data_IF_861913642003
#
_entry.id   IF_861913642003
#
_cell.length_a   1.000
_cell.length_b   1.000
_cell.length_c   1.000
_cell.angle_alpha   90.00
_cell.angle_beta   90.00
_cell.angle_gamma   90.00
#
_symmetry.space_group_name_H-M   'P 1'
#
loop_
_entity.id
_entity.type
_entity.pdbx_description
1 polymer ?
#
# COMPACT_ATOMS: atom_id res chain seq x y z
N UNK A 1 -1.52 9.41 -4.71
CA UNK A 1 -2.87 9.43 -5.65
C UNK A 1 -3.65 8.93 -5.50
N UNK A 2 -4.90 9.31 -6.24
CA UNK A 2 -6.76 8.16 -5.70
C UNK A 2 -7.20 8.56 -7.29
N UNK A 3 -7.74 7.70 -7.92
CA UNK A 3 -8.73 7.10 -8.83
C UNK A 3 -9.55 6.41 -8.92
N UNK A 4 -10.44 6.50 -9.72
CA UNK A 4 -11.68 5.89 -9.44
C UNK A 4 -12.29 4.57 -10.30
N UNK A 5 -12.68 3.52 -9.85
CA UNK A 5 -13.10 2.49 -10.45
C UNK A 5 -14.70 2.09 -10.45
N UNK A 6 -14.93 1.39 -11.28
CA UNK A 6 -16.54 0.67 -11.38
C UNK A 6 -16.15 -0.71 -12.02
N UNK A 7 -17.39 -1.55 -11.43
CA UNK A 7 -17.13 -2.53 -12.16
C UNK A 7 -18.72 -3.35 -12.40
N UNK A 8 -19.45 -3.68 -13.20
CA UNK A 8 -20.58 -4.55 -13.48
C UNK A 8 -20.57 -6.06 -12.67
N UNK A 9 -21.28 -6.56 -12.45
CA UNK A 9 -21.44 -7.98 -12.38
C UNK A 9 -23.10 -8.57 -12.92
N UNK A 10 -22.74 -9.72 -13.52
CA UNK A 10 -21.85 -10.02 -14.31
C UNK A 10 -21.49 -10.04 -15.48
N UNK A 11 -21.34 -9.19 -16.32
CA UNK A 11 -21.10 -8.26 -17.15
C UNK A 11 -19.30 -8.26 -17.57
N UNK A 12 -18.70 -8.28 -16.20
CA UNK A 12 -16.97 -8.23 -16.10
C UNK A 12 -16.90 -6.78 -16.16
N UNK A 13 -17.70 -5.59 -16.76
CA UNK A 13 -17.14 -4.29 -17.74
C UNK A 13 -16.68 -3.52 -16.43
N UNK A 14 -15.71 -3.18 -16.84
CA UNK A 14 -14.89 -2.32 -15.57
C UNK A 14 -15.22 -0.76 -16.38
N UNK A 15 -14.83 0.53 -15.66
CA UNK A 15 -14.70 1.63 -15.70
C UNK A 15 -13.85 2.31 -15.14
N UNK A 16 -12.73 2.63 -15.70
CA UNK A 16 -11.46 3.63 -15.48
C UNK A 16 -11.44 4.84 -15.24
N UNK A 17 -10.83 5.90 -14.29
CA UNK A 17 -10.73 6.94 -14.39
C UNK A 17 -9.29 7.58 -14.94
N UNK A 18 -9.07 8.13 -15.65
CA UNK A 18 -7.57 8.35 -16.17
C UNK A 18 -6.77 8.59 -14.84
N UNK A 19 -6.67 8.66 -13.60
CA UNK A 19 -5.60 8.37 -12.10
C UNK A 19 -5.94 6.88 -12.03
N UNK A 20 -6.83 6.51 -11.92
CA UNK A 20 -6.66 5.00 -12.14
C UNK A 20 -5.87 3.74 -13.46
N UNK A 21 -5.91 4.69 -13.85
CA UNK A 21 -5.17 4.31 -15.71
C UNK A 21 -3.64 4.90 -15.12
N UNK A 22 -3.47 6.29 -14.61
CA UNK A 22 -2.00 6.15 -14.16
C UNK A 22 -1.02 5.42 -13.12
N UNK A 23 -1.95 5.08 -12.29
CA UNK A 23 -1.61 4.57 -10.55
C UNK A 23 -0.82 3.11 -11.34
N UNK A 24 -2.06 2.38 -12.42
CA UNK A 24 -1.54 1.19 -12.94
C UNK A 24 -0.64 1.40 -13.72
N UNK A 25 -0.04 2.48 -14.51
CA UNK A 25 0.88 2.23 -15.43
C UNK A 25 -0.24 1.57 -16.94
N UNK A 26 -0.88 1.81 -17.35
CA UNK A 26 -1.96 1.35 -18.01
C UNK A 26 -1.55 2.24 -19.65
N UNK A 27 -1.45 1.87 -20.63
CA UNK A 27 -1.06 2.82 -22.41
C UNK A 27 -2.98 3.16 -22.13
N UNK A 28 -2.77 4.36 -22.58
CA UNK A 28 -3.98 5.18 -23.22
C UNK A 28 -4.96 4.43 -23.97
N UNK A 29 -4.17 3.73 -25.36
CA UNK A 29 -5.35 2.35 -25.82
C UNK A 29 -5.42 1.10 -25.01
N UNK A 30 -5.12 0.99 -23.63
CA UNK A 30 -5.40 -0.13 -23.13
C UNK A 30 -6.70 -0.33 -22.75
N UNK A 31 -8.06 -1.21 -23.07
CA UNK A 31 -9.12 -1.13 -22.11
C UNK A 31 -8.61 -2.52 -20.68
N UNK A 32 -8.22 -1.89 -19.48
CA UNK A 32 -8.29 -2.93 -18.65
C UNK A 32 -9.65 -3.58 -18.01
N UNK A 33 -8.78 -5.04 -17.88
CA UNK A 33 -10.21 -5.73 -17.53
C UNK A 33 -9.92 -6.76 -15.96
N UNK A 34 -10.43 -7.21 -15.56
CA UNK A 34 -10.23 -7.77 -14.47
C UNK A 34 -8.58 -8.50 -14.43
N UNK A 35 -8.26 -9.68 -15.55
CA UNK A 35 -6.84 -10.28 -15.54
C UNK A 35 -6.01 -9.04 -15.23
N UNK A 36 -5.78 -8.09 -15.82
CA UNK A 36 -4.91 -7.07 -16.50
C UNK A 36 -4.59 -6.36 -15.17
N UNK A 37 -5.78 -6.42 -13.80
CA UNK A 37 -5.29 -6.26 -12.20
C UNK A 37 -4.32 -7.53 -11.75
N UNK A 38 -4.35 -8.61 -11.57
CA UNK A 38 -3.68 -9.83 -11.30
C UNK A 38 -3.03 -9.63 -12.28
N UNK A 39 -2.65 -9.33 -13.58
CA UNK A 39 -1.10 -9.27 -14.13
C UNK A 39 0.22 -8.30 -13.23
N UNK A 40 -0.79 -6.99 -13.06
CA UNK A 40 0.19 -5.81 -12.21
C UNK A 40 0.02 -6.20 -10.96
N UNK A 41 -0.82 -7.32 -10.28
CA UNK A 41 -0.50 -7.35 -8.63
C UNK A 41 0.79 -7.96 -8.62
N UNK A 42 1.42 -7.67 -6.99
CA UNK A 42 3.05 -8.75 -7.04
C UNK A 42 2.28 -10.17 -6.35
N UNK A 43 2.93 -10.79 -6.61
CA UNK A 43 3.20 -12.36 -6.48
C UNK A 43 1.83 -12.63 -5.08
N UNK A 44 2.78 -11.95 -4.22
CA UNK A 44 2.44 -12.42 -2.72
C UNK A 44 0.79 -12.39 -3.02
N UNK A 45 0.57 -11.33 -3.28
CA UNK A 45 -1.16 -10.68 -3.01
C UNK A 45 -1.59 -10.93 -3.87
N UNK A 46 -1.65 -12.22 -4.99
CA UNK A 46 -2.76 -11.87 -5.61
C UNK A 46 -3.64 -13.04 -5.44
N UNK A 47 -3.71 -13.70 -4.44
CA UNK A 47 -4.84 -14.21 -3.49
C UNK A 47 -5.64 -13.11 -2.65
N UNK A 48 -4.60 -12.22 -2.37
CA UNK A 48 -5.72 -11.35 -1.39
C UNK A 48 -6.60 -10.39 -2.61
N UNK A 49 -6.31 -10.09 -4.40
CA UNK A 49 -6.91 -9.28 -4.93
C UNK A 49 -8.03 -10.86 -5.53
N UNK A 50 -7.86 -11.81 -5.60
CA UNK A 50 -9.22 -13.03 -6.26
C UNK A 50 -9.92 -12.95 -4.97
N UNK A 51 -9.98 -13.06 -3.79
CA UNK A 51 -10.83 -12.70 -2.51
C UNK A 51 -11.52 -11.51 -2.72
N UNK A 52 -11.12 -10.32 -3.00
CA UNK A 52 -11.51 -9.21 -3.26
C UNK A 52 -12.91 -9.38 -4.53
N UNK A 53 -12.18 -10.00 -5.82
CA UNK A 53 -13.17 -10.55 -6.78
C UNK A 53 -14.21 -11.61 -5.98
N UNK A 54 -13.84 -12.16 -5.30
CA UNK A 54 -14.79 -13.20 -5.12
C UNK A 54 -15.81 -12.45 -4.44
N UNK A 55 -15.48 -11.79 -3.40
CA UNK A 55 -16.60 -10.83 -2.51
C UNK A 55 -17.30 -10.20 -3.43
N UNK A 56 -17.01 -9.55 -4.27
CA UNK A 56 -18.38 -8.99 -5.60
C UNK A 56 -19.04 -9.63 -6.07
N UNK A 57 -18.80 -11.05 -6.82
CA UNK A 57 -19.46 -11.86 -6.97
C UNK A 57 -20.14 -12.60 -5.99
N UNK A 58 -19.86 -12.43 -4.70
CA UNK A 58 -20.82 -12.70 -3.98
C UNK A 58 -21.59 -11.60 -3.00
N UNK A 59 -21.92 -10.64 -3.68
CA UNK A 59 -22.61 -9.21 -3.45
C UNK A 59 -22.20 -8.65 -2.01
N UNK A 60 -21.23 -8.70 -1.74
CA UNK A 60 -20.19 -7.97 -0.68
C UNK A 60 -20.75 -6.78 -0.77
N UNK A 61 -21.32 -6.33 0.38
CA UNK A 61 -21.73 -4.74 0.28
C UNK A 61 -20.66 -3.73 -0.03
N UNK A 62 -19.49 -4.51 1.15
CA UNK A 62 -18.24 -3.36 1.00
C UNK A 62 -16.88 -4.06 0.29
N UNK A 63 -15.69 -4.00 -0.04
CA UNK A 63 -14.94 -4.08 -0.15
C UNK A 63 -13.52 -3.73 0.28
N UNK A 64 -13.24 -3.79 1.01
CA UNK A 64 -11.74 -2.79 1.76
C UNK A 64 -10.47 -4.48 1.46
N UNK A 65 -9.53 -3.35 0.36
CA UNK A 65 -8.19 -4.25 0.04
C UNK A 65 -7.15 -3.54 0.10
N UNK A 66 -5.92 -4.30 0.77
CA UNK A 66 -4.43 -3.72 0.80
C UNK A 66 -3.61 -4.87 -0.34
N UNK A 67 -3.16 -3.65 -1.50
CA UNK A 67 -1.81 -5.00 -1.91
C UNK A 67 -1.03 -4.42 -2.68
N UNK A 68 -0.15 -4.60 -2.86
CA UNK A 68 1.13 -3.83 -4.25
C UNK A 68 0.86 -4.84 -5.28
N UNK A 69 1.40 -3.69 -6.16
CA UNK A 69 1.64 -3.89 -7.58
C UNK A 69 3.00 -3.80 -8.07
N UNK A 70 3.15 -4.57 -9.16
CA UNK A 70 4.64 -5.15 -9.44
C UNK A 70 4.69 -4.09 -11.03
N UNK A 71 5.49 -3.05 -10.88
CA UNK A 71 5.74 -2.78 -12.01
C UNK A 71 6.59 -3.05 -13.45
N UNK A 72 6.80 -2.68 -14.38
CA UNK A 72 7.79 -3.46 -15.18
C UNK A 72 9.20 -3.27 -15.06
N UNK A 73 9.30 -1.87 -14.60
CA UNK A 73 10.80 -1.44 -14.22
C UNK A 73 11.42 -2.00 -12.79
N UNK A 74 10.51 -2.50 -11.74
CA UNK A 74 10.70 -3.45 -10.61
C UNK A 74 10.43 -2.59 -9.31
N UNK A 75 9.78 -1.06 -10.08
CA UNK A 75 9.24 -0.60 -8.66
C UNK A 75 7.77 -1.34 -8.31
N UNK A 76 8.00 -1.51 -6.94
CA UNK A 76 6.45 -2.22 -6.03
C UNK A 76 5.83 -0.51 -5.85
N UNK A 77 4.30 -0.32 -6.25
CA UNK A 77 3.39 0.22 -5.45
C UNK A 77 2.58 -0.26 -4.62
N UNK A 78 2.56 0.64 -3.30
CA UNK A 78 1.45 0.20 -2.69
C UNK A 78 0.01 0.63 -2.73
N UNK A 79 -1.25 0.00 -2.94
CA UNK A 79 -2.41 0.17 -3.36
C UNK A 79 -3.03 -0.09 -1.69
N UNK A 80 -4.22 1.01 -1.88
CA UNK A 80 -5.48 0.28 -0.57
C UNK A 80 -6.57 0.76 -1.71
N UNK A 81 -7.48 -0.22 -1.93
CA UNK A 81 -8.67 0.03 -2.77
C UNK A 81 -9.89 -0.03 -1.67
N UNK A 82 -10.98 0.51 -2.09
CA UNK A 82 -12.49 0.09 -1.29
C UNK A 82 -13.13 0.62 -2.43
N UNK A 83 -14.00 -0.10 -2.27
CA UNK A 83 -15.30 -0.38 -3.29
C UNK A 83 -16.48 -0.62 -2.22
N UNK A 84 -17.66 -0.14 -2.81
CA UNK A 84 -19.03 -0.09 -2.55
C UNK A 84 -19.66 -0.50 -3.25
N UNK A 85 -20.72 -1.75 -3.39
CA UNK A 85 -22.27 -1.57 -4.38
C UNK A 85 -23.24 -0.57 -4.44
N UNK A 86 -23.38 0.16 -5.09
CA UNK A 86 -24.18 0.83 -5.57
C UNK A 86 -25.53 0.91 -6.52
N UNK A 87 -25.57 -0.64 -7.22
CA UNK A 87 -26.65 -0.97 -7.14
C UNK A 87 -26.97 -2.65 -7.17
N UNK A 88 -28.25 -3.08 -7.06
CA UNK A 88 -28.44 -4.75 -7.43
C UNK A 88 -29.73 -4.62 -7.73
N UNK A 89 -29.98 -5.26 -9.02
CA UNK A 89 -31.65 -5.54 -9.38
C UNK A 89 -30.88 -6.78 -10.16
N UNK A 90 -32.22 -7.63 -10.73
CA UNK A 90 -31.78 -8.45 -11.81
C UNK A 90 -31.10 -8.45 -12.95
N UNK A 91 -30.80 -7.36 -13.53
CA UNK A 91 -29.73 -7.22 -14.24
C UNK A 91 -27.99 -7.35 -14.18
N UNK A 92 -27.94 -7.20 -12.59
CA UNK A 92 -26.62 -7.88 -11.85
C UNK A 92 -26.50 -6.64 -10.94
N UNK A 93 -25.24 -6.61 -10.08
CA UNK A 93 -24.89 -5.70 -9.30
C UNK A 93 -23.64 -4.59 -9.89
N UNK A 94 -23.99 -3.88 -9.50
CA UNK A 94 -22.55 -2.41 -10.10
C UNK A 94 -21.64 -1.86 -8.16
N UNK A 95 -20.11 -2.23 -9.11
CA UNK A 95 -19.64 -1.29 -7.85
C UNK A 95 -19.04 0.16 -8.24
N UNK A 96 -18.77 0.79 -7.38
CA UNK A 96 -17.99 2.42 -7.49
C UNK A 96 -16.88 1.83 -6.31
N UNK A 97 -15.80 2.28 -7.14
CA UNK A 97 -14.44 2.22 -5.95
C UNK A 97 -13.62 2.92 -5.80
N UNK A 98 -12.55 3.67 -4.85
CA UNK A 98 -11.69 4.06 -5.14
C UNK A 98 -10.29 3.13 -5.00
N UNK A 99 -9.00 3.75 -6.00
CA UNK A 99 -7.88 3.08 -5.72
C UNK A 99 -6.58 4.13 -5.21
N UNK A 100 -6.11 4.16 -3.82
CA UNK A 100 -5.56 4.66 -3.74
C UNK A 100 -3.92 4.43 -3.23
N UNK A 101 -2.61 4.81 -4.83
CA UNK A 101 -1.68 4.70 -4.61
C UNK A 101 -1.08 5.24 -3.18
N UNK A 102 -0.37 4.81 -2.10
CA UNK A 102 0.19 5.18 -0.81
C UNK A 102 1.28 4.70 -0.70
N UNK A 103 2.13 4.46 -1.94
CA UNK A 103 3.69 4.49 -1.86
C UNK A 103 4.53 5.32 -1.23
N UNK A 104 4.41 6.60 -2.10
CA UNK A 104 5.12 7.75 -1.23
C UNK A 104 4.79 7.48 0.30
N UNK A 105 3.42 7.86 0.91
CA UNK A 105 3.11 7.58 2.13
C UNK A 105 3.87 6.51 3.20
N UNK A 106 3.97 5.68 2.76
CA UNK A 106 4.47 4.61 3.34
C UNK A 106 5.94 4.60 3.23
N UNK A 107 6.62 4.65 2.47
CA UNK A 107 8.20 5.09 2.03
C UNK A 107 8.72 6.54 3.07
N UNK A 108 7.65 7.31 2.62
CA UNK A 108 7.97 8.61 4.17
C UNK A 108 7.99 8.23 5.34
N UNK A 109 7.22 7.08 5.55
CA UNK A 109 6.63 6.97 7.04
C UNK A 109 8.02 5.92 7.52
N UNK A 110 8.00 5.06 6.90
CA UNK A 110 9.10 3.77 6.98
C UNK A 110 10.77 4.90 7.05
N UNK A 111 10.86 5.82 6.09
CA UNK A 111 11.91 6.96 6.56
C UNK A 111 12.48 7.59 7.64
N UNK A 112 10.65 7.92 8.24
CA UNK A 112 11.21 8.36 9.38
C UNK A 112 11.40 7.58 10.56
N UNK A 113 10.70 6.67 10.36
CA UNK A 113 10.68 5.33 11.75
C UNK A 113 12.16 5.39 11.72
N UNK A 114 13.17 4.77 10.92
CA UNK A 114 14.60 4.99 10.77
C UNK A 114 15.23 5.61 11.25
N UNK A 115 15.00 6.83 10.71
CA UNK A 115 15.72 8.33 11.20
C UNK A 115 15.47 8.13 12.76
N UNK A 116 14.32 8.36 13.52
CA UNK A 116 14.10 7.85 14.91
C UNK A 116 14.85 6.91 15.67
N UNK A 117 14.91 5.59 14.95
CA UNK A 117 15.07 4.45 15.20
C UNK A 117 17.43 4.78 15.84
N UNK A 118 17.86 5.29 14.28
CA UNK A 118 18.90 5.71 14.72
C UNK A 118 19.27 6.87 15.69
N UNK A 119 18.43 7.85 15.86
CA UNK A 119 18.74 9.04 16.71
C UNK A 119 19.04 8.31 18.16
N UNK A 120 17.69 7.31 18.57
CA UNK A 120 17.79 6.78 19.79
C UNK A 120 18.83 5.94 19.78
N UNK A 121 19.65 4.91 18.63
CA UNK A 121 20.91 4.44 18.84
C UNK A 121 21.75 4.89 19.14
N UNK A 122 21.78 6.31 18.56
CA UNK A 122 23.09 7.62 18.95
C UNK A 122 23.06 8.02 20.28
N UNK A 123 22.17 8.15 20.74
CA UNK A 123 21.93 9.21 21.83
C UNK A 123 22.43 8.09 23.38
N UNK A 124 21.74 6.26 23.01
CA UNK A 124 22.42 5.57 23.94
C UNK A 124 23.47 5.50 23.60
N UNK A 125 24.32 5.35 22.93
CA UNK A 125 25.74 5.20 22.44
C UNK A 125 26.29 6.42 23.86
N UNK A 126 25.93 7.69 23.01
CA UNK A 126 26.58 8.81 24.04
C UNK A 126 26.45 9.47 25.66
N UNK A 127 25.45 9.01 26.01
CA UNK A 127 25.07 8.25 27.20
C UNK A 127 26.40 7.27 27.84
N UNK A 128 26.10 6.60 27.29
CA UNK A 128 27.33 5.32 27.76
C UNK A 128 28.74 6.05 27.45
N UNK A 129 28.81 6.62 26.38
CA UNK A 129 30.56 7.40 26.47
C UNK A 129 30.76 8.41 27.68
N UNK A 130 29.89 9.19 28.27
CA UNK A 130 29.37 10.14 29.22
C UNK A 130 29.67 9.33 30.63
N UNK A 131 29.17 8.46 30.72
CA UNK A 131 29.33 7.32 32.29
C UNK A 131 30.86 6.85 32.18
N UNK A 132 30.93 6.48 31.41
CA UNK A 132 32.55 5.63 31.08
C UNK A 132 33.45 6.81 31.47
N UNK A 133 33.20 7.71 30.78
CA UNK A 133 34.44 9.20 31.00
C UNK A 133 34.21 9.58 32.09
N UNK A 134 33.14 9.46 33.08
CA UNK A 134 32.81 9.95 34.38
C UNK A 134 33.73 9.00 35.19
N UNK A 135 33.45 7.49 34.98
CA UNK A 135 34.19 6.36 35.65
C UNK A 135 35.35 6.38 35.87
N UNK A 136 35.93 6.31 34.41
CA UNK A 136 37.59 7.03 34.29
C UNK A 136 37.98 8.04 35.18
N UNK A 137 37.17 9.24 35.10
CA UNK A 137 37.81 10.25 35.84
C UNK A 137 38.03 9.81 37.21
N UNK A 138 36.89 9.72 37.70
CA UNK A 138 36.92 9.15 39.13
C UNK A 138 38.07 7.63 39.78
N UNK A 139 38.28 6.68 38.63
CA UNK A 139 38.88 6.19 39.00
C UNK A 139 40.55 6.46 39.25
N UNK A 140 40.90 7.55 37.70
CA UNK A 140 42.01 8.07 37.80
C UNK A 140 42.57 9.40 38.85
N UNK A 141 41.51 10.04 39.84
CA UNK A 141 41.59 10.75 40.89
C UNK A 141 40.97 10.25 41.92
N UNK A 142 41.89 9.02 42.83
CA UNK A 142 41.63 8.42 44.02
C UNK A 142 41.17 9.75 45.17
N UNK A 143 40.36 10.18 46.14
CA UNK A 143 40.55 10.29 46.95
C UNK A 143 41.07 10.47 47.83
N UNK A 144 42.30 11.50 48.07
CA UNK A 144 43.58 11.14 48.93
C UNK A 144 42.94 11.36 50.40
#
# INVERSE_FOLDING_TARGET
QTGSIGLKIPSGEMYWSKEARRIFEFDADELPILTSILEKTHPDDIEIVKSAIKKAWQKDPYIKTEYRLSMADGRIKHLQMLAQRVKDGDEGSEYVGALMDVTDTRMAEEALHRSEAQLAHFSRVATLGELAASIAHEVNQPLA
#
